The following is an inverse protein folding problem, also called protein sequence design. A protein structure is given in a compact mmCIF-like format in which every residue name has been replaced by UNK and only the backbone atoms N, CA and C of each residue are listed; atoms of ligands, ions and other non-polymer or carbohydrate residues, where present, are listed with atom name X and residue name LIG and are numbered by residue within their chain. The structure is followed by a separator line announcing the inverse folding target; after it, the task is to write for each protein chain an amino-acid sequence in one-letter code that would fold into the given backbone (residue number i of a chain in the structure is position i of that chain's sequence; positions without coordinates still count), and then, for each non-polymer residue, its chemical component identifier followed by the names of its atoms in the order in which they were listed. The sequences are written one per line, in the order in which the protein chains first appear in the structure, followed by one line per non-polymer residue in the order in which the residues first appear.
data_IF_465880603452
#
_entry.id   IF_465880603452
#
_cell.length_a   1.000
_cell.length_b   1.000
_cell.length_c   1.000
_cell.angle_alpha   90.00
_cell.angle_beta   90.00
_cell.angle_gamma   90.00
#
_symmetry.space_group_name_H-M   'P 1'
#
loop_
_entity.id
_entity.type
_entity.pdbx_description
1 polymer ?
#
# COMPACT_ATOMS: atom_id res chain seq x y z
N UNK A 1 20.96 -16.75 -23.96
CA UNK A 1 21.10 -17.00 -22.59
C UNK A 1 21.19 -15.59 -22.06
N UNK A 2 20.87 -15.28 -20.74
CA UNK A 2 20.47 -13.48 -20.42
C UNK A 2 22.40 -13.18 -19.62
N UNK A 3 23.08 -12.59 -20.52
CA UNK A 3 23.98 -12.19 -19.99
C UNK A 3 24.41 -11.09 -19.22
N UNK A 4 24.54 -11.62 -17.55
CA UNK A 4 24.03 -10.19 -16.59
C UNK A 4 25.37 -9.09 -16.20
N UNK A 5 25.12 -8.61 -15.64
CA UNK A 5 26.32 -7.47 -15.12
C UNK A 5 27.06 -7.94 -14.33
N UNK A 6 28.42 -7.39 -14.26
CA UNK A 6 29.54 -7.60 -13.26
C UNK A 6 29.07 -7.37 -11.76
N UNK A 7 28.44 -6.50 -11.33
CA UNK A 7 27.76 -6.58 -10.26
C UNK A 7 26.71 -7.84 -9.24
N UNK A 8 26.17 -8.15 -10.66
CA UNK A 8 25.15 -9.52 -10.37
C UNK A 8 25.69 -10.63 -10.02
N UNK A 9 26.93 -10.64 -10.99
CA UNK A 9 27.59 -11.95 -11.02
C UNK A 9 28.51 -12.20 -9.37
N UNK A 10 28.59 -10.92 -9.37
CA UNK A 10 29.56 -11.04 -8.11
C UNK A 10 28.56 -10.81 -6.82
N UNK A 11 27.50 -10.45 -6.66
CA UNK A 11 26.56 -10.40 -5.68
C UNK A 11 26.42 -12.28 -5.84
N UNK A 12 25.93 -13.18 -6.57
CA UNK A 12 25.43 -13.87 -6.73
C UNK A 12 26.59 -14.66 -6.32
N UNK A 13 27.65 -15.10 -6.24
CA UNK A 13 28.74 -15.98 -5.40
C UNK A 13 28.83 -15.98 -3.77
N UNK A 14 28.14 -14.61 -3.68
CA UNK A 14 27.92 -15.02 -1.93
C UNK A 14 26.53 -15.96 -1.83
N UNK A 15 25.73 -16.05 -2.21
CA UNK A 15 24.74 -16.93 -2.43
C UNK A 15 24.81 -18.22 -2.18
N UNK A 16 24.63 -19.52 -1.22
CA UNK A 16 24.46 -20.62 -2.13
C UNK A 16 22.92 -20.97 -1.99
N UNK A 17 22.82 -21.72 -3.06
CA UNK A 17 21.64 -21.84 -4.09
C UNK A 17 20.98 -23.33 -3.18
N UNK A 18 21.84 -24.14 -2.50
CA UNK A 18 21.74 -25.16 -1.75
C UNK A 18 20.99 -25.09 -0.40
N UNK A 19 20.87 -24.25 0.17
CA UNK A 19 21.43 -23.74 1.41
C UNK A 19 19.85 -22.81 1.77
N UNK A 20 19.14 -23.41 2.65
CA UNK A 20 18.00 -22.69 3.01
C UNK A 20 18.17 -21.52 3.96
N UNK A 21 18.28 -20.83 4.19
CA UNK A 21 18.66 -19.70 5.04
C UNK A 21 17.69 -19.08 5.81
N UNK A 22 17.72 -18.67 7.07
CA UNK A 22 17.01 -18.30 8.20
C UNK A 22 16.52 -17.22 7.94
N UNK A 23 15.48 -16.77 8.30
CA UNK A 23 14.66 -15.17 7.37
C UNK A 23 16.03 -13.79 8.14
N UNK A 24 16.55 -13.99 8.90
CA UNK A 24 17.42 -12.79 9.59
C UNK A 24 18.70 -12.80 8.82
N UNK A 25 19.02 -14.01 8.49
CA UNK A 25 20.62 -14.37 7.66
C UNK A 25 20.24 -14.18 6.26
N UNK A 26 18.74 -14.25 5.73
CA UNK A 26 18.72 -14.08 4.23
C UNK A 26 18.59 -12.37 3.98
N UNK A 27 17.86 -11.79 5.25
CA UNK A 27 18.36 -10.22 5.35
C UNK A 27 19.18 -10.08 4.87
N UNK A 28 20.04 -10.10 5.88
CA UNK A 28 21.46 -9.61 6.02
C UNK A 28 22.80 -10.08 5.04
N UNK A 29 22.09 -11.26 4.00
CA UNK A 29 22.93 -11.40 3.12
C UNK A 29 22.17 -10.41 1.88
N UNK A 30 20.77 -10.33 1.70
CA UNK A 30 20.41 -9.42 0.82
C UNK A 30 20.65 -8.06 0.92
N UNK A 31 21.12 -7.60 2.18
CA UNK A 31 21.81 -6.18 2.16
C UNK A 31 23.40 -6.11 1.67
N UNK A 32 24.06 -6.76 1.60
CA UNK A 32 25.37 -7.06 1.17
C UNK A 32 25.37 -7.45 -0.16
N UNK A 33 24.41 -8.46 -0.71
CA UNK A 33 24.32 -8.27 -2.45
C UNK A 33 23.58 -6.54 -2.94
N UNK A 34 23.36 -6.15 -2.02
CA UNK A 34 22.73 -4.77 -2.45
C UNK A 34 23.62 -3.81 -3.45
N UNK A 35 23.73 -3.59 -4.59
CA UNK A 35 24.67 -2.83 -5.56
C UNK A 35 24.30 -1.37 -5.95
N UNK A 36 23.03 -1.05 -6.27
CA UNK A 36 22.69 0.00 -6.65
C UNK A 36 23.23 0.80 -5.69
N UNK A 37 22.93 2.40 -6.16
CA UNK A 37 23.53 3.80 -5.93
C UNK A 37 22.14 4.23 -4.91
N UNK A 38 20.98 3.87 -4.99
CA UNK A 38 20.06 4.31 -4.21
C UNK A 38 19.03 2.92 -3.43
N UNK A 39 18.31 3.25 -2.65
CA UNK A 39 17.50 2.45 -1.47
C UNK A 39 16.84 1.64 -2.31
N UNK A 40 17.11 0.54 -2.59
CA UNK A 40 16.81 -1.04 -2.90
C UNK A 40 15.27 -1.24 -2.35
N UNK A 41 14.66 -2.25 -3.23
CA UNK A 41 13.20 -2.56 -2.21
C UNK A 41 13.36 -3.90 -2.43
N UNK A 42 12.95 -4.66 -0.58
CA UNK A 42 13.29 -6.11 -1.12
C UNK A 42 11.87 -6.65 -1.21
N UNK A 43 12.24 -7.63 -2.27
CA UNK A 43 10.61 -8.65 -2.31
C UNK A 43 10.81 -9.85 -2.30
N UNK A 44 9.54 -10.12 -1.73
CA UNK A 44 9.60 -12.00 -1.57
C UNK A 44 9.10 -12.56 -2.19
N UNK A 45 9.09 -14.00 -2.88
CA UNK A 45 8.19 -14.59 -3.64
C UNK A 45 8.15 -15.60 -3.39
N UNK A 46 6.71 -16.30 -3.10
CA UNK A 46 5.88 -17.41 -2.76
C UNK A 46 5.60 -18.10 -3.75
N UNK A 47 6.27 -19.14 -3.84
CA UNK A 47 5.37 -20.39 -4.31
C UNK A 47 4.52 -21.30 -3.81
N UNK A 48 2.87 -20.86 -4.18
CA UNK A 48 1.51 -21.49 -3.49
C UNK A 48 1.23 -22.52 -4.36
N UNK A 49 0.51 -23.72 -3.72
CA UNK A 49 -0.01 -24.54 -4.69
C UNK A 49 -1.70 -24.86 -5.06
N UNK A 50 -1.54 -23.10 -5.70
CA UNK A 50 -3.14 -22.54 -6.07
C UNK A 50 -3.52 -22.96 -7.28
N UNK A 51 -4.61 -23.55 -7.95
CA UNK A 51 -4.83 -23.53 -9.42
C UNK A 51 -4.97 -21.97 -9.49
N UNK A 52 -4.45 -21.39 -10.50
CA UNK A 52 -4.78 -20.00 -10.77
C UNK A 52 -6.04 -20.27 -11.94
N UNK A 53 -6.48 -21.21 -12.52
CA UNK A 53 -7.48 -21.23 -13.01
C UNK A 53 -9.14 -21.30 -12.29
N UNK A 54 -8.58 -21.71 -10.94
CA UNK A 54 -9.90 -21.77 -10.15
C UNK A 54 -10.27 -20.92 -9.30
N UNK A 55 -11.13 -20.27 -9.85
CA UNK A 55 -11.41 -18.31 -9.13
C UNK A 55 -11.43 -18.21 -7.76
N UNK A 56 -12.18 -19.86 -6.91
CA UNK A 56 -12.04 -19.89 -5.56
C UNK A 56 -10.89 -20.40 -5.05
N UNK A 57 -10.10 -20.52 -5.34
CA UNK A 57 -8.04 -20.91 -5.32
C UNK A 57 -7.68 -19.12 -5.32
N UNK A 58 -7.97 -17.97 -6.19
CA UNK A 58 -7.17 -16.84 -6.10
C UNK A 58 -6.96 -16.37 -4.42
N UNK A 59 -6.15 -16.07 -4.52
CA UNK A 59 -5.81 -15.17 -3.23
C UNK A 59 -5.72 -14.18 -3.41
N UNK A 60 -6.12 -12.96 -2.66
CA UNK A 60 -6.30 -11.16 -3.01
C UNK A 60 -6.33 -11.21 -1.34
N UNK A 61 -5.03 -10.62 -0.85
CA UNK A 61 -5.29 -10.76 0.74
C UNK A 61 -4.00 -9.29 0.76
N UNK A 62 -5.02 -8.05 1.60
CA UNK A 62 -3.49 -6.85 2.17
C UNK A 62 -3.18 -7.19 3.66
N UNK A 63 -2.06 -6.92 3.56
CA UNK A 63 -1.73 -7.12 4.93
C UNK A 63 -0.78 -6.07 4.78
N UNK A 64 -0.55 -5.66 6.38
CA UNK A 64 0.10 -4.34 6.81
C UNK A 64 1.22 -4.62 8.02
N UNK A 65 1.96 -4.32 7.60
CA UNK A 65 3.64 -4.33 8.07
C UNK A 65 4.02 -3.55 8.76
N UNK A 66 4.23 -4.31 10.52
CA UNK A 66 4.35 -3.07 11.49
C UNK A 66 5.19 -2.40 11.57
N UNK A 67 6.29 -2.38 10.55
CA UNK A 67 6.91 -1.36 10.73
C UNK A 67 7.12 -0.73 9.13
N UNK A 68 6.02 -0.30 8.92
CA UNK A 68 5.67 0.50 7.42
C UNK A 68 6.23 -0.15 6.49
N UNK A 69 6.02 1.38 5.34
CA UNK A 69 6.67 0.77 4.10
C UNK A 69 8.02 1.26 3.70
N UNK A 70 8.53 2.26 4.75
CA UNK A 70 9.92 2.58 4.47
C UNK A 70 9.88 4.05 3.65
N UNK A 71 8.38 4.13 3.25
CA UNK A 71 8.33 5.59 2.58
C UNK A 71 6.93 5.69 3.17
N UNK A 72 6.81 7.45 2.77
CA UNK A 72 6.23 8.53 3.11
C UNK A 72 5.09 8.02 2.17
N UNK A 73 4.00 7.01 3.07
CA UNK A 73 2.19 7.13 1.75
C UNK A 73 1.76 8.30 2.16
N UNK A 74 1.66 8.83 0.64
CA UNK A 74 0.30 9.56 0.17
C UNK A 74 -0.96 9.33 0.08
N UNK A 75 -1.85 9.55 1.55
CA UNK A 75 -3.21 9.06 1.58
C UNK A 75 -4.16 10.00 1.38
N UNK A 76 -5.11 9.61 0.64
CA UNK A 76 -6.49 10.51 0.21
C UNK A 76 -7.49 9.89 0.59
N UNK A 77 -8.53 10.86 1.20
CA UNK A 77 -9.51 10.57 1.51
C UNK A 77 -10.96 11.19 0.99
N UNK A 78 -11.62 9.97 0.48
CA UNK A 78 -13.22 10.52 -0.38
C UNK A 78 -13.84 10.62 1.26
N UNK A 79 -14.54 11.61 1.30
CA UNK A 79 -15.82 11.84 2.48
C UNK A 79 -15.85 13.32 2.53
N UNK A 80 -17.56 13.09 2.94
CA UNK A 80 -18.21 14.40 3.13
C UNK A 80 -18.28 14.83 4.21
N UNK A 81 -19.17 16.31 4.82
CA UNK A 81 -19.61 15.72 6.10
C UNK A 81 -18.57 15.71 6.98
N UNK A 82 -18.83 15.03 8.03
CA UNK A 82 -18.35 14.73 9.34
C UNK A 82 -17.39 13.88 9.27
N UNK A 83 -17.38 13.17 7.85
CA UNK A 83 -16.43 12.00 7.61
C UNK A 83 -15.19 12.90 7.03
N UNK A 84 -15.00 14.25 6.76
CA UNK A 84 -14.14 14.90 6.37
C UNK A 84 -13.40 15.88 7.28
N UNK A 85 -14.30 16.03 8.49
CA UNK A 85 -13.62 16.80 9.36
C UNK A 85 -12.96 15.63 9.89
N UNK A 86 -13.38 14.52 10.51
CA UNK A 86 -12.38 13.09 10.80
C UNK A 86 -11.43 12.99 10.10
N UNK A 87 -11.24 13.14 8.66
CA UNK A 87 -10.25 12.87 7.99
C UNK A 87 -9.06 13.86 7.79
N UNK A 88 -9.69 14.89 7.95
CA UNK A 88 -8.76 16.10 8.54
C UNK A 88 -7.86 16.06 10.01
N UNK A 89 -8.45 15.51 10.64
CA UNK A 89 -8.06 15.32 12.03
C UNK A 89 -7.04 14.43 12.21
N UNK A 90 -7.55 13.18 11.62
CA UNK A 90 -6.65 12.20 11.17
C UNK A 90 -5.36 12.40 10.40
N UNK A 91 -5.13 13.21 9.58
CA UNK A 91 -3.91 13.89 8.99
C UNK A 91 -3.79 13.46 7.58
N UNK A 92 -5.14 13.22 6.89
CA UNK A 92 -4.88 12.90 5.58
C UNK A 92 -4.07 14.27 4.59
N UNK A 93 -3.56 13.63 4.29
CA UNK A 93 -2.40 14.23 3.06
C UNK A 93 -3.63 15.41 2.27
N UNK A 94 -4.74 14.69 1.38
CA UNK A 94 -5.45 15.09 0.88
C UNK A 94 -7.44 14.50 1.42
N UNK A 95 -8.18 15.80 1.27
CA UNK A 95 -9.07 15.24 1.97
C UNK A 95 -10.64 15.53 1.26
N UNK A 96 -11.66 15.23 0.70
CA UNK A 96 -12.80 16.10 0.75
C UNK A 96 -13.48 14.94 -0.67
N UNK A 97 -14.36 15.65 -1.15
CA UNK A 97 -15.64 14.92 -1.81
C UNK A 97 -15.29 15.24 -3.39
N UNK A 98 -16.61 16.24 -3.93
CA UNK A 98 -17.12 16.39 -5.25
C UNK A 98 -15.42 17.19 -5.73
N UNK A 99 -15.21 18.21 -5.20
CA UNK A 99 -13.69 18.76 -5.71
C UNK A 99 -12.59 17.99 -6.26
N UNK A 100 -12.12 17.04 -5.26
CA UNK A 100 -11.35 16.07 -5.16
C UNK A 100 -11.43 14.95 -6.40
N UNK A 101 -12.76 14.78 -6.57
CA UNK A 101 -13.08 13.99 -7.90
C UNK A 101 -13.02 15.01 -9.20
N UNK A 102 -12.76 15.87 -9.25
CA UNK A 102 -12.83 17.01 -10.45
C UNK A 102 -11.40 17.02 -10.63
N UNK A 103 -10.46 17.44 -9.55
CA UNK A 103 -8.44 17.08 -9.22
C UNK A 103 -8.72 16.04 -9.72
N UNK A 104 -8.66 14.45 -9.97
CA UNK A 104 -8.65 13.30 -10.92
C UNK A 104 -8.98 13.42 -11.71
N UNK A 105 -10.64 14.03 -12.31
CA UNK A 105 -10.73 14.47 -13.79
C UNK A 105 -10.00 14.89 -14.47
N UNK A 106 -9.31 16.13 -13.93
CA UNK A 106 -7.83 16.85 -14.80
C UNK A 106 -6.81 15.81 -14.37
N UNK A 107 -6.78 14.53 -13.99
CA UNK A 107 -5.33 14.37 -14.07
C UNK A 107 -4.68 13.95 -12.84
N UNK A 108 -4.98 15.11 -11.68
CA UNK A 108 -4.25 14.56 -10.64
C UNK A 108 -4.11 13.59 -9.56
N UNK A 109 -3.29 12.58 -9.83
CA UNK A 109 -2.66 11.49 -9.00
C UNK A 109 -1.89 11.12 -8.46
N UNK A 110 -1.66 12.39 -7.47
CA UNK A 110 -0.04 12.24 -6.76
C UNK A 110 -0.10 11.70 -5.19
N UNK A 111 -0.93 10.24 -5.42
CA UNK A 111 -1.39 9.95 -4.15
C UNK A 111 -0.94 7.98 -4.02
N UNK A 112 -0.75 7.58 -3.53
CA UNK A 112 -0.39 5.81 -3.19
C UNK A 112 -1.74 5.12 -2.59
N UNK A 113 -2.56 5.84 -1.45
CA UNK A 113 -3.67 5.35 -1.42
C UNK A 113 -4.36 6.14 -1.20
N UNK A 114 -6.18 5.48 -1.57
CA UNK A 114 -7.04 6.31 -1.45
C UNK A 114 -8.22 5.32 -0.48
N UNK A 115 -8.84 6.20 0.38
CA UNK A 115 -9.62 5.80 1.27
C UNK A 115 -11.17 6.40 0.55
N UNK A 116 -12.66 5.61 0.88
CA UNK A 116 -13.65 6.72 0.83
C UNK A 116 -14.32 6.03 1.80
N UNK A 117 -15.43 6.74 1.98
CA UNK A 117 -16.67 6.37 2.63
C UNK A 117 -17.84 5.58 1.83
N UNK A 118 -18.67 4.70 2.08
CA UNK A 118 -19.17 3.96 1.42
C UNK A 118 -20.88 4.90 0.49
N UNK A 119 -20.65 5.74 1.17
CA UNK A 119 -21.66 6.98 0.17
C UNK A 119 -20.79 7.39 -0.79
N UNK A 120 -19.67 7.49 -0.89
CA UNK A 120 -19.09 8.30 -1.53
C UNK A 120 -18.70 7.53 -2.67
N UNK A 121 -18.65 5.93 -2.80
CA UNK A 121 -18.11 5.05 -3.23
C UNK A 121 -18.67 5.29 -4.79
N UNK A 122 -20.48 5.79 -4.95
CA UNK A 122 -20.98 6.12 -6.06
C UNK A 122 -20.52 7.19 -6.73
N UNK A 123 -19.89 8.09 -6.72
CA UNK A 123 -18.99 9.23 -7.17
C UNK A 123 -17.76 8.72 -7.62
N UNK A 124 -16.93 7.95 -6.91
CA UNK A 124 -15.45 7.57 -7.02
C UNK A 124 -15.84 6.37 -7.82
N UNK A 125 -16.59 5.72 -8.16
CA UNK A 125 -17.10 4.58 -9.44
C UNK A 125 -17.26 5.30 -10.59
N UNK A 126 -17.48 6.44 -10.93
CA UNK A 126 -17.30 6.90 -12.09
C UNK A 126 -15.85 6.85 -13.00
N UNK A 127 -14.87 7.46 -11.69
CA UNK A 127 -13.55 7.25 -11.48
C UNK A 127 -12.84 5.92 -12.02
N UNK A 128 -13.75 4.83 -12.40
CA UNK A 128 -13.15 3.80 -12.03
C UNK A 128 -12.24 3.28 -13.75
N UNK A 129 -12.87 4.28 -14.57
CA UNK A 129 -11.75 4.16 -16.25
C UNK A 129 -10.66 4.40 -16.17
N UNK A 130 -9.75 5.62 -14.90
CA UNK A 130 -9.22 6.03 -14.63
C UNK A 130 -8.19 5.49 -13.87
N UNK A 131 -8.67 5.64 -12.45
CA UNK A 131 -8.28 4.96 -11.19
C UNK A 131 -8.38 3.65 -11.06
N UNK A 132 -9.02 2.31 -11.78
CA UNK A 132 -9.39 0.93 -11.78
C UNK A 132 -8.08 0.89 -12.67
N UNK A 133 -7.41 1.54 -13.33
CA UNK A 133 -6.29 0.85 -14.56
C UNK A 133 -4.91 0.49 -14.17
N UNK A 134 -4.94 1.56 -12.52
CA UNK A 134 -3.64 1.93 -11.94
C UNK A 134 -3.82 1.26 -10.56
N UNK A 135 -5.41 0.67 -10.39
CA UNK A 135 -5.07 -0.88 -9.43
C UNK A 135 -5.35 0.89 -8.05
N UNK A 136 -5.71 2.53 -8.15
CA UNK A 136 -5.63 2.89 -7.11
C UNK A 136 -7.26 3.06 -6.50
N UNK A 137 -7.56 2.53 -6.85
CA UNK A 137 -9.57 2.64 -6.39
C UNK A 137 -9.47 2.45 -5.44
N UNK A 138 -10.67 2.67 -4.55
CA UNK A 138 -10.44 1.78 -3.05
C UNK A 138 -11.63 0.75 -2.92
N UNK A 139 -11.21 -0.37 -2.66
CA UNK A 139 -12.02 -1.39 -2.84
C UNK A 139 -12.66 -2.13 -1.35
N UNK A 140 -13.58 -2.46 -1.34
CA UNK A 140 -14.54 -3.20 0.02
C UNK A 140 -13.08 -4.29 0.60
N UNK A 141 -12.74 -5.05 -0.13
CA UNK A 141 -12.26 -6.48 -0.14
C UNK A 141 -10.55 -5.92 0.09
N UNK A 142 -10.06 -4.55 0.18
CA UNK A 142 -8.99 -4.51 0.24
C UNK A 142 -8.85 -3.46 1.99
N UNK A 143 -9.93 -3.23 2.05
CA UNK A 143 -10.46 -2.92 3.57
C UNK A 143 -10.44 -1.14 3.24
N UNK A 144 -10.66 -0.24 2.18
CA UNK A 144 -9.84 0.92 2.33
C UNK A 144 -11.83 1.54 1.99
N UNK A 145 -12.49 1.04 2.08
CA UNK A 145 -13.98 1.37 2.34
C UNK A 145 -14.55 1.19 3.74
N UNK A 146 -14.55 2.23 4.48
CA UNK A 146 -15.11 2.30 5.21
C UNK A 146 -16.00 3.41 6.09
N UNK A 147 -16.67 2.91 6.99
CA UNK A 147 -17.32 3.90 7.94
C UNK A 147 -16.64 5.41 8.19
N UNK A 148 -17.20 6.52 8.43
CA UNK A 148 -16.94 7.57 8.80
C UNK A 148 -15.91 7.60 10.32
N UNK A 149 -16.72 7.02 11.17
CA UNK A 149 -15.20 6.85 12.52
C UNK A 149 -14.50 5.99 12.17
N UNK A 150 -14.26 5.11 11.25
CA UNK A 150 -12.89 4.34 11.02
C UNK A 150 -12.10 5.02 10.47
N UNK A 151 -12.08 6.40 9.75
CA UNK A 151 -11.61 6.55 8.62
C UNK A 151 -10.27 7.07 9.51
N UNK A 152 -9.84 7.62 10.88
CA UNK A 152 -8.90 7.84 11.83
C UNK A 152 -8.18 6.73 11.60
N UNK A 153 -8.59 5.73 12.63
CA UNK A 153 -8.64 4.58 12.49
C UNK A 153 -7.52 3.60 11.28
N UNK A 154 -8.02 3.68 10.30
CA UNK A 154 -7.58 3.37 9.03
C UNK A 154 -6.40 4.32 8.34
N UNK A 155 -6.16 5.61 8.45
CA UNK A 155 -5.50 6.36 8.23
C UNK A 155 -4.46 5.76 8.85
N UNK A 156 -4.10 5.96 10.47
CA UNK A 156 -2.82 5.45 11.25
C UNK A 156 -2.25 4.00 11.16
N UNK A 157 -3.54 3.67 10.56
CA UNK A 157 -2.46 1.85 10.06
C UNK A 157 -1.89 1.88 8.33
N UNK A 158 -2.37 2.73 8.07
CA UNK A 158 -1.70 2.98 6.41
C UNK A 158 -0.19 3.63 6.92
N UNK A 159 -0.35 4.96 7.65
CA UNK A 159 1.02 5.73 8.15
C UNK A 159 1.84 4.63 9.02
N UNK A 160 1.11 3.40 9.12
CA UNK A 160 2.14 2.62 10.42
C UNK A 160 2.64 3.10 11.83
N UNK A 161 1.48 4.24 11.93
CA UNK A 161 1.65 4.75 13.33
C UNK A 161 0.77 3.90 14.33
N UNK A 162 1.49 3.52 15.46
CA UNK A 162 1.00 2.56 16.28
C UNK A 162 -0.20 3.38 16.66
N UNK A 163 -1.11 2.62 17.08
CA UNK A 163 -2.35 2.72 17.45
C UNK A 163 -2.70 3.39 19.14
N UNK A 164 -1.36 2.71 19.89
CA UNK A 164 -0.99 3.43 21.16
C UNK A 164 -0.95 4.96 21.30
N UNK A 165 -0.69 5.59 20.41
CA UNK A 165 -0.12 7.48 20.04
C UNK A 165 -1.59 8.45 19.74
N UNK A 166 -2.60 7.49 19.12
CA UNK A 166 -3.90 7.79 19.00
C UNK A 166 -4.71 7.35 19.84
N UNK A 167 -4.48 7.00 20.86
CA UNK A 167 -5.06 6.96 22.08
C UNK A 167 -5.25 7.92 23.17
N UNK A 168 -4.26 8.59 22.95
CA UNK A 168 -3.64 9.82 24.03
C UNK A 168 -4.09 11.24 22.96
N UNK A 169 -4.73 10.81 21.60
CA UNK A 169 -5.13 12.70 21.04
C UNK A 169 -6.56 12.38 21.14
N UNK A 170 -7.40 11.29 21.55
CA UNK A 170 -8.69 11.23 21.76
C UNK A 170 -9.00 11.56 23.30
N UNK A 171 -8.20 12.24 24.15
CA UNK A 171 -8.78 12.30 25.23
C UNK A 171 -8.57 13.81 25.32
#
# INVERSE_FOLDING_TARGET
MVTHGKKYQDAIKLLDQSVAYAPAEAIDLAKKMSAAKFDETVEMHLKMGLDPKNATQQLRGVAVLPHGLGKTVRVWVFAQGEAEKAAQVAGADVYGGDELIKKIEAGFLDYDVAISTPDMMSKVGKLGKVLGRRGLMPNPKSGTVVPADSTVTLFARFRGLSMSLFRNLAQ
#
